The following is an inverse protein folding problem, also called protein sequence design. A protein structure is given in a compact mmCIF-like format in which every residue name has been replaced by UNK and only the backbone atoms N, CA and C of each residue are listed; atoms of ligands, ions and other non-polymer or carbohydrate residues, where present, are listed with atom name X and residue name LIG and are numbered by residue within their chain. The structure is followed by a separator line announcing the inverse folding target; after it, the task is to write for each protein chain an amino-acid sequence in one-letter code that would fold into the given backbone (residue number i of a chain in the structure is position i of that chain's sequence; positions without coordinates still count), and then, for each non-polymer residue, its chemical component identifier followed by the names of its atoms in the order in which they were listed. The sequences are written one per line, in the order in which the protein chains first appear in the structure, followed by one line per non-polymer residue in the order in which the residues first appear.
data_IF_613902771156
#
_entry.id   IF_613902771156
#
_cell.length_a   1.000
_cell.length_b   1.000
_cell.length_c   1.000
_cell.angle_alpha   90.00
_cell.angle_beta   90.00
_cell.angle_gamma   90.00
#
_symmetry.space_group_name_H-M   'P 1'
#
loop_
_entity.id
_entity.type
_entity.pdbx_description
1 polymer ?
#
# COMPACT_ATOMS: atom_id res chain seq x y z
N UNK A 1 -26.27 23.39 69.88
CA UNK A 1 -26.05 21.87 68.94
C UNK A 1 -26.51 22.31 67.01
N UNK A 2 -24.89 21.87 66.33
CA UNK A 2 -25.32 22.15 65.25
C UNK A 2 -23.63 21.13 64.52
N UNK A 3 -24.27 20.50 63.67
CA UNK A 3 -24.08 19.15 63.11
C UNK A 3 -22.72 19.39 62.38
N UNK A 4 -21.66 18.48 62.16
CA UNK A 4 -20.23 18.38 61.42
C UNK A 4 -20.80 18.16 59.86
N UNK A 5 -19.97 19.13 59.36
CA UNK A 5 -19.79 19.02 58.28
C UNK A 5 -18.70 18.29 57.53
N UNK A 6 -18.91 16.99 56.58
CA UNK A 6 -18.03 16.19 56.10
C UNK A 6 -16.76 17.00 55.23
N UNK A 7 -15.17 16.85 55.64
CA UNK A 7 -13.96 16.85 54.82
C UNK A 7 -14.30 17.05 52.78
N UNK A 8 -13.76 17.66 52.10
CA UNK A 8 -13.76 17.73 50.87
C UNK A 8 -12.35 16.45 50.48
N UNK A 9 -13.39 15.67 49.44
CA UNK A 9 -12.32 14.34 48.77
C UNK A 9 -11.86 15.10 47.43
N UNK A 10 -10.48 14.75 47.66
CA UNK A 10 -9.80 15.17 46.89
C UNK A 10 -9.97 14.87 45.18
N UNK A 11 -10.24 15.26 43.91
CA UNK A 11 -10.60 14.67 42.91
C UNK A 11 -8.99 14.32 42.21
N UNK A 12 -9.26 12.79 42.10
CA UNK A 12 -8.12 11.81 41.38
C UNK A 12 -7.65 12.57 40.04
N UNK A 13 -6.65 12.40 39.51
CA UNK A 13 -6.20 13.40 38.18
C UNK A 13 -6.99 12.84 37.01
N UNK A 14 -7.29 13.29 36.27
CA UNK A 14 -7.30 12.72 34.86
C UNK A 14 -6.61 11.88 34.07
N UNK A 15 -7.48 10.49 34.01
CA UNK A 15 -6.49 9.53 33.18
C UNK A 15 -6.47 10.41 31.86
N UNK A 16 -4.82 10.52 31.46
CA UNK A 16 -4.63 11.16 30.27
C UNK A 16 -4.48 10.16 29.45
N UNK A 17 -5.20 8.80 28.72
CA UNK A 17 -5.57 8.10 27.46
C UNK A 17 -5.00 9.12 26.14
N UNK A 18 -3.77 8.42 26.00
CA UNK A 18 -3.70 9.08 24.87
C UNK A 18 -4.81 8.63 23.98
N UNK A 19 -5.65 9.19 23.49
CA UNK A 19 -7.16 8.66 22.77
C UNK A 19 -6.67 8.02 21.42
N UNK A 20 -5.80 7.09 21.07
CA UNK A 20 -5.49 6.32 19.82
C UNK A 20 -6.82 6.54 18.92
N UNK A 21 -5.86 7.91 18.06
CA UNK A 21 -6.89 7.62 16.70
C UNK A 21 -6.97 6.94 15.58
N UNK A 22 -7.38 5.99 16.04
CA UNK A 22 -7.92 4.77 15.08
C UNK A 22 -8.80 5.47 14.00
N UNK A 23 -7.97 6.35 13.23
CA UNK A 23 -8.56 6.87 11.64
C UNK A 23 -9.16 5.13 11.44
N UNK A 24 -10.53 5.63 11.15
CA UNK A 24 -11.36 4.63 10.48
C UNK A 24 -11.20 4.53 9.12
N UNK A 25 -10.13 4.14 8.87
CA UNK A 25 -9.37 3.53 7.37
C UNK A 25 -10.45 3.28 6.27
N UNK A 26 -11.28 2.01 6.91
CA UNK A 26 -12.05 1.30 6.29
C UNK A 26 -12.74 2.49 5.16
N UNK A 27 -13.07 3.48 5.59
CA UNK A 27 -13.37 4.57 4.63
C UNK A 27 -13.47 4.83 3.44
N UNK A 28 -11.86 5.06 3.41
CA UNK A 28 -11.27 5.66 1.98
C UNK A 28 -10.69 4.86 0.65
N UNK A 29 -11.43 3.59 0.84
CA UNK A 29 -12.14 2.67 -0.90
C UNK A 29 -12.15 3.74 -1.59
N UNK A 30 -11.44 3.76 -2.56
CA UNK A 30 -11.67 4.54 -4.19
C UNK A 30 -12.67 3.33 -4.59
N UNK A 31 -13.95 3.42 -5.03
CA UNK A 31 -14.94 2.21 -6.07
C UNK A 31 -13.75 2.05 -6.99
N UNK A 32 -13.48 0.14 -6.89
CA UNK A 32 -12.73 -0.18 -7.38
C UNK A 32 -11.14 -0.19 -7.19
N UNK A 33 -10.76 0.84 -6.24
CA UNK A 33 -9.84 0.35 -5.82
C UNK A 33 -9.09 -1.24 -5.43
N UNK A 34 -8.19 -1.68 -5.99
CA UNK A 34 -8.08 -3.62 -5.57
C UNK A 34 -6.96 -3.74 -4.47
N UNK A 35 -7.11 -4.09 -3.33
CA UNK A 35 -6.52 -4.30 -2.18
C UNK A 35 -5.37 -5.02 -1.90
N UNK A 36 -4.43 -5.06 -1.18
CA UNK A 36 -3.06 -5.67 -1.50
C UNK A 36 -2.89 -5.82 -2.60
N UNK A 37 -2.28 -4.51 -3.10
CA UNK A 37 -1.70 -4.50 -4.59
C UNK A 37 -0.11 -4.17 -3.81
N UNK A 38 0.53 -4.62 -5.32
CA UNK A 38 2.60 -3.91 -5.33
C UNK A 38 2.62 -2.59 -5.00
N UNK A 39 1.35 -1.74 -5.13
CA UNK A 39 1.64 -0.44 -4.55
C UNK A 39 1.51 -0.46 -2.60
N UNK A 40 0.80 -0.88 -2.40
CA UNK A 40 0.88 -1.14 -0.95
C UNK A 40 1.53 -2.29 -0.15
N UNK A 41 2.72 -2.40 -0.89
CA UNK A 41 3.87 -2.97 -0.29
C UNK A 41 5.18 -2.25 -0.14
N UNK A 42 5.23 -2.34 1.24
CA UNK A 42 6.43 -1.59 1.82
C UNK A 42 7.76 -2.50 1.94
N UNK A 43 8.82 -2.15 1.72
CA UNK A 43 10.13 -2.49 1.96
C UNK A 43 10.28 -2.08 3.61
N UNK A 44 10.95 -2.90 4.30
CA UNK A 44 11.20 -2.21 6.06
C UNK A 44 12.77 -2.64 5.60
N UNK A 45 13.99 -2.07 5.91
CA UNK A 45 15.48 -2.03 5.58
C UNK A 45 15.60 -1.83 7.25
N UNK A 46 17.14 -2.17 7.20
CA UNK A 46 17.64 -2.08 8.77
C UNK A 46 17.15 -2.51 10.13
N UNK A 47 16.04 -3.51 9.54
CA UNK A 47 16.00 -4.59 10.90
C UNK A 47 17.08 -4.95 11.48
N UNK A 48 16.89 -5.23 12.77
CA UNK A 48 17.80 -5.72 13.79
C UNK A 48 17.24 -7.72 13.72
N UNK A 49 18.82 -8.56 13.91
CA UNK A 49 18.36 -9.87 13.80
C UNK A 49 17.19 -10.25 14.80
N UNK A 50 17.52 -9.81 15.88
CA UNK A 50 16.70 -10.33 16.80
C UNK A 50 14.77 -10.03 16.47
N UNK A 51 14.36 -9.10 15.15
CA UNK A 51 13.51 -8.86 14.59
C UNK A 51 12.66 -10.27 14.27
N UNK A 52 11.48 -10.75 15.31
CA UNK A 52 10.83 -11.66 14.16
C UNK A 52 9.64 -11.14 13.62
N UNK A 53 9.03 -12.26 12.85
CA UNK A 53 7.76 -11.91 11.99
C UNK A 53 6.49 -11.75 12.68
N UNK A 54 6.48 -12.31 13.85
CA UNK A 54 5.48 -11.87 14.77
C UNK A 54 5.34 -10.29 15.25
N UNK A 55 6.72 -10.15 16.01
CA UNK A 55 7.03 -8.47 16.16
C UNK A 55 6.74 -7.89 15.05
N UNK A 56 7.13 -7.99 13.91
CA UNK A 56 7.01 -7.10 12.57
C UNK A 56 5.29 -7.13 12.26
N UNK A 57 4.76 -8.03 12.32
CA UNK A 57 3.47 -8.24 12.18
C UNK A 57 2.66 -7.51 13.40
N UNK A 58 3.48 -7.72 14.14
CA UNK A 58 2.23 -6.65 15.70
C UNK A 58 2.77 -5.44 14.94
N UNK A 59 4.32 -4.87 15.11
CA UNK A 59 4.18 -3.34 14.44
C UNK A 59 3.28 -3.11 13.49
N UNK A 60 3.13 -3.36 12.24
CA UNK A 60 2.21 -3.24 11.29
C UNK A 60 0.58 -3.71 11.60
N UNK A 61 0.26 -4.17 12.54
CA UNK A 61 -1.27 -4.85 12.84
C UNK A 61 -2.04 -3.39 13.27
N UNK A 62 -1.07 -2.22 13.43
CA UNK A 62 -1.75 -0.80 13.91
C UNK A 62 -2.40 -0.43 12.91
N UNK A 63 -1.85 -0.68 11.86
CA UNK A 63 -1.68 -0.19 10.42
C UNK A 63 -2.51 -1.12 9.47
N UNK A 64 -3.69 -2.11 10.02
CA UNK A 64 -4.13 -2.95 9.13
C UNK A 64 -3.93 -4.39 9.04
N UNK A 65 -4.16 -5.18 8.58
CA UNK A 65 -4.00 -6.71 8.45
C UNK A 65 -2.98 -6.68 7.16
N UNK A 66 -2.03 -7.14 7.45
CA UNK A 66 -0.75 -7.66 6.24
C UNK A 66 -1.30 -8.59 5.65
N UNK A 67 -1.03 -9.24 4.18
CA UNK A 67 -1.75 -10.38 3.42
C UNK A 67 -0.28 -11.27 3.04
N UNK A 68 0.62 -10.24 2.70
CA UNK A 68 2.48 -10.68 3.39
C UNK A 68 3.11 -10.34 3.63
N UNK A 69 3.95 -11.09 4.33
CA UNK A 69 4.99 -10.63 5.46
C UNK A 69 6.15 -11.79 4.85
N UNK A 70 7.76 -10.92 5.29
CA UNK A 70 8.81 -11.76 4.43
C UNK A 70 9.74 -11.17 5.14
N UNK A 71 10.69 -11.71 6.07
CA UNK A 71 11.58 -10.85 6.56
C UNK A 71 12.62 -11.92 6.22
N UNK A 72 14.16 -11.08 5.75
CA UNK A 72 14.91 -11.75 5.66
C UNK A 72 15.72 -11.27 6.79
N UNK A 73 16.33 -11.82 7.82
CA UNK A 73 16.76 -11.76 9.15
C UNK A 73 18.98 -11.88 8.84
N UNK A 74 18.97 -12.28 7.55
CA UNK A 74 20.62 -12.54 7.09
C UNK A 74 21.00 -10.87 6.90
N UNK A 75 19.90 -10.38 5.73
CA UNK A 75 20.07 -9.02 4.92
C UNK A 75 19.45 -7.83 5.99
N UNK A 76 18.83 -8.18 7.34
CA UNK A 76 18.07 -7.30 8.14
C UNK A 76 17.31 -6.10 6.95
N UNK A 77 16.73 -7.13 6.32
CA UNK A 77 15.36 -6.15 5.28
C UNK A 77 14.09 -7.03 5.48
N UNK A 78 13.18 -6.57 5.24
CA UNK A 78 11.70 -7.45 5.49
C UNK A 78 11.19 -6.57 4.16
N UNK A 79 9.58 -7.33 3.55
CA UNK A 79 8.74 -7.00 3.06
C UNK A 79 7.45 -6.62 3.63
N UNK A 80 6.52 -6.36 3.35
CA UNK A 80 5.20 -6.14 3.87
C UNK A 80 4.10 -5.48 3.02
N UNK A 81 2.88 -6.42 2.75
CA UNK A 81 1.62 -5.92 2.22
C UNK A 81 0.80 -5.70 2.75
N UNK A 82 0.70 -4.64 2.65
CA UNK A 82 -0.89 -4.26 3.75
C UNK A 82 -2.15 -3.88 2.77
N UNK A 83 -3.22 -3.95 3.27
CA UNK A 83 -4.55 -3.66 2.41
C UNK A 83 -4.74 -2.61 1.56
N UNK A 84 -4.13 -1.04 2.03
CA UNK A 84 -4.43 -0.15 1.09
C UNK A 84 -3.33 0.59 0.94
N UNK A 85 -3.20 1.33 -0.10
CA UNK A 85 -1.97 2.47 -0.12
C UNK A 85 -1.87 3.39 0.83
N UNK A 86 -3.02 3.61 1.51
CA UNK A 86 -3.34 4.89 2.43
C UNK A 86 -2.54 4.66 3.86
N UNK A 87 -3.13 2.95 4.01
CA UNK A 87 -2.44 2.69 5.31
C UNK A 87 -1.16 2.07 5.25
N UNK A 88 -0.47 1.70 4.19
CA UNK A 88 1.22 1.85 3.43
C UNK A 88 2.05 3.23 3.38
N UNK A 89 1.28 4.33 3.08
CA UNK A 89 1.53 5.49 3.29
C UNK A 89 1.30 6.35 4.98
N UNK A 90 0.43 5.92 5.72
CA UNK A 90 0.61 5.48 7.02
C UNK A 90 1.75 5.61 8.04
N UNK A 91 1.80 3.75 7.53
CA UNK A 91 2.54 2.63 8.50
C UNK A 91 3.76 3.97 7.83
N UNK A 92 4.16 4.15 6.91
CA UNK A 92 5.66 4.50 6.33
C UNK A 92 5.81 5.62 6.80
N UNK A 93 4.75 6.52 6.95
CA UNK A 93 5.49 8.06 7.59
C UNK A 93 5.70 8.22 9.21
N UNK A 94 4.76 7.03 10.23
CA UNK A 94 4.75 6.82 11.37
C UNK A 94 5.60 5.76 12.15
N UNK A 95 6.56 4.56 10.97
CA UNK A 95 7.25 3.64 11.31
C UNK A 95 8.59 4.15 10.41
N UNK A 96 9.17 4.84 9.76
CA UNK A 96 10.11 5.10 9.09
C UNK A 96 10.59 6.29 10.25
N UNK A 97 12.39 5.81 9.82
CA UNK A 97 13.22 6.42 11.08
C UNK A 97 12.87 5.78 12.86
N UNK A 98 11.72 4.56 12.96
CA UNK A 98 11.74 3.87 14.73
C UNK A 98 13.22 3.26 14.55
N UNK A 99 13.62 3.90 16.09
CA UNK A 99 14.58 3.33 17.02
C UNK A 99 14.06 1.86 16.99
N UNK A 100 14.27 0.70 16.70
CA UNK A 100 13.96 -0.63 17.03
C UNK A 100 15.90 -1.07 17.65
N UNK A 101 15.86 -1.25 18.89
CA UNK A 101 16.93 -1.57 19.65
C UNK A 101 18.17 -0.56 19.59
N UNK A 102 19.10 -0.34 18.64
CA UNK A 102 20.29 0.48 18.48
C UNK A 102 19.92 1.00 16.98
N UNK A 103 19.38 0.38 16.12
CA UNK A 103 19.12 0.56 14.62
C UNK A 103 17.80 1.73 14.34
N UNK A 104 17.85 2.31 13.60
CA UNK A 104 16.59 3.38 12.88
C UNK A 104 16.25 2.00 11.54
N UNK A 105 14.63 1.93 11.84
CA UNK A 105 14.42 0.99 10.20
C UNK A 105 14.22 2.33 9.66
N UNK A 106 13.72 1.69 8.26
CA UNK A 106 13.89 2.42 6.79
C UNK A 106 12.97 1.61 6.00
N UNK A 107 11.80 2.32 6.22
CA UNK A 107 10.61 2.41 5.61
C UNK A 107 10.20 3.01 4.10
N UNK A 108 10.39 1.89 3.27
CA UNK A 108 10.56 2.77 1.54
C UNK A 108 8.97 2.03 0.99
N UNK A 109 8.29 2.37 -0.07
CA UNK A 109 7.81 1.59 -1.01
C UNK A 109 8.61 0.53 -1.88
N UNK A 110 7.88 -0.41 -1.90
CA UNK A 110 9.03 -1.83 -2.96
C UNK A 110 8.52 -1.47 -3.83
N UNK A 111 9.68 -1.59 -4.93
CA UNK A 111 9.71 -1.33 -6.34
C UNK A 111 8.91 -2.28 -7.22
N UNK A 112 7.82 -1.50 -7.88
CA UNK A 112 6.68 -2.23 -8.55
C UNK A 112 7.21 -2.95 -9.85
N UNK A 113 7.93 -4.46 -10.04
CA UNK A 113 8.49 -5.00 -10.65
C UNK A 113 7.55 -5.37 -11.93
N UNK A 114 5.93 -4.89 -12.11
CA UNK A 114 5.43 -5.36 -12.56
C UNK A 114 4.01 -4.19 -13.40
N UNK A 115 5.02 -3.31 -13.21
CA UNK A 115 4.13 -1.78 -14.05
C UNK A 115 4.47 -1.28 -15.24
N UNK A 116 3.48 -1.46 -16.45
CA UNK A 116 3.75 -1.36 -17.70
C UNK A 116 3.46 0.04 -18.09
N UNK A 117 4.14 0.57 -18.90
CA UNK A 117 3.72 1.83 -20.13
C UNK A 117 3.44 1.69 -21.20
N UNK A 118 1.55 1.61 -21.10
CA UNK A 118 1.29 1.34 -22.44
C UNK A 118 1.08 2.18 -23.60
N UNK A 119 1.50 2.74 -24.76
CA UNK A 119 1.57 3.86 -25.60
C UNK A 119 0.77 3.45 -27.09
N UNK A 120 0.57 4.85 -27.40
CA UNK A 120 -0.22 4.61 -29.41
C UNK A 120 -1.45 3.71 -28.35
N UNK A 121 -2.33 4.12 -27.30
CA UNK A 121 -3.56 3.98 -26.97
C UNK A 121 -4.47 4.79 -27.94
N UNK A 122 -5.61 3.89 -28.31
CA UNK A 122 -6.68 4.82 -29.12
C UNK A 122 -7.54 5.41 -27.99
N UNK A 123 -7.53 6.58 -28.66
CA UNK A 123 -9.25 7.39 -27.78
C UNK A 123 -10.37 7.07 -27.47
N UNK A 124 -10.92 5.44 -28.14
CA UNK A 124 -11.44 5.07 -27.75
C UNK A 124 -11.41 3.72 -26.49
N UNK A 125 -10.14 3.87 -25.96
CA UNK A 125 -9.73 2.82 -24.91
C UNK A 125 -9.95 3.50 -23.39
N UNK A 126 -10.75 3.07 -22.89
CA UNK A 126 -11.31 3.22 -21.56
C UNK A 126 -10.42 2.80 -20.85
N UNK A 127 -10.39 2.75 -19.69
CA UNK A 127 -9.42 2.27 -17.94
C UNK A 127 -10.24 0.84 -18.28
N UNK A 128 -11.05 0.62 -18.02
CA UNK A 128 -11.94 -0.90 -17.96
C UNK A 128 -11.48 -1.80 -19.11
N UNK A 129 -11.85 -0.94 -20.75
CA UNK A 129 -11.14 -1.72 -21.70
C UNK A 129 -9.62 -2.20 -21.41
N UNK A 130 -8.78 -1.37 -21.10
CA UNK A 130 -7.58 -1.49 -21.27
C UNK A 130 -7.09 -2.26 -20.00
N UNK A 131 -8.05 -2.30 -18.64
CA UNK A 131 -8.10 -3.68 -17.86
C UNK A 131 -8.34 -4.91 -18.07
N UNK A 132 -8.80 -5.01 -19.13
CA UNK A 132 -9.55 -5.91 -19.87
C UNK A 132 -8.97 -6.82 -20.87
N UNK A 133 -8.33 -5.65 -21.48
CA UNK A 133 -7.29 -6.19 -22.82
C UNK A 133 -6.04 -7.33 -22.00
N UNK A 134 -5.44 -6.32 -20.74
CA UNK A 134 -4.17 -6.81 -20.24
C UNK A 134 -4.06 -7.77 -18.92
N UNK A 135 -6.17 -7.90 -19.10
CA UNK A 135 -6.17 -9.46 -17.93
C UNK A 135 -5.72 -10.94 -18.62
N UNK A 136 -6.18 -10.95 -19.65
CA UNK A 136 -5.50 -12.12 -20.96
C UNK A 136 -4.15 -12.46 -20.39
N UNK A 137 -3.64 -11.47 -19.86
CA UNK A 137 -1.99 -11.99 -20.10
C UNK A 137 -1.70 -12.37 -18.18
N UNK A 138 -2.39 -11.92 -17.63
CA UNK A 138 -2.68 -12.02 -15.97
C UNK A 138 -3.38 -10.90 -15.20
N UNK A 139 -3.38 -11.27 -13.86
CA UNK A 139 -4.00 -10.42 -13.20
C UNK A 139 -3.93 -9.13 -12.91
N UNK A 140 -4.47 -8.16 -13.08
CA UNK A 140 -3.90 -7.23 -13.36
C UNK A 140 -4.49 -5.96 -12.35
N UNK A 141 -3.83 -5.31 -11.22
CA UNK A 141 -3.93 -4.38 -10.04
C UNK A 141 -4.54 -3.81 -10.59
N UNK A 142 -4.00 -2.35 -11.51
CA UNK A 142 -4.90 -1.56 -11.68
C UNK A 142 -4.27 -1.08 -13.57
N UNK A 143 -5.35 -0.30 -14.11
CA UNK A 143 -5.31 0.13 -15.67
C UNK A 143 -5.27 1.42 -15.46
N UNK A 144 -5.24 2.13 -15.79
CA UNK A 144 -5.02 3.87 -16.02
C UNK A 144 -4.49 4.24 -17.37
N UNK A 145 -5.66 4.77 -18.25
CA UNK A 145 -5.58 5.76 -19.24
C UNK A 145 -4.96 6.97 -18.44
N UNK A 146 -3.86 7.61 -19.38
CA UNK A 146 -3.31 9.07 -19.23
C UNK A 146 -4.37 10.13 -19.77
N UNK A 147 -4.87 10.64 -18.87
CA UNK A 147 -5.74 11.81 -19.83
C UNK A 147 -4.82 13.38 -20.14
N UNK A 148 -4.84 14.32 -20.94
CA UNK A 148 -4.72 16.00 -20.57
C UNK A 148 -5.28 16.40 -20.14
N UNK A 149 -5.12 17.65 -19.72
CA UNK A 149 -5.89 18.75 -18.43
C UNK A 149 -6.82 19.02 -19.27
N UNK A 150 -7.01 18.91 -20.47
CA UNK A 150 -8.71 18.99 -20.79
C UNK A 150 -9.55 17.23 -20.98
N UNK A 151 -8.83 16.37 -20.66
CA UNK A 151 -9.39 15.35 -20.50
C UNK A 151 -9.85 14.43 -21.59
N UNK A 152 -8.50 14.92 -22.59
CA UNK A 152 -8.53 13.89 -23.29
C UNK A 152 -7.69 13.10 -23.60
N UNK A 153 -7.87 11.30 -23.71
CA UNK A 153 -6.80 9.98 -23.43
C UNK A 153 -5.97 10.70 -24.63
N UNK A 154 -3.94 10.75 -23.62
CA UNK A 154 -3.20 11.07 -24.35
C UNK A 154 -2.49 10.05 -25.05
N UNK A 155 -3.24 9.01 -25.68
CA UNK A 155 -2.88 7.82 -25.90
C UNK A 155 -1.64 6.77 -25.36
N UNK A 156 -1.17 7.38 -24.12
CA UNK A 156 -0.76 6.37 -23.10
C UNK A 156 -1.31 6.10 -21.78
N UNK A 157 -0.98 4.65 -21.65
CA UNK A 157 -1.63 4.44 -19.93
C UNK A 157 -1.38 3.29 -19.03
N UNK A 158 -0.94 3.22 -18.33
CA UNK A 158 -0.48 2.28 -17.25
C UNK A 158 -0.72 1.43 -16.48
N UNK A 159 -0.21 0.21 -16.39
CA UNK A 159 -1.08 -1.01 -16.65
C UNK A 159 0.12 -1.91 -15.52
N UNK A 160 -0.67 -1.81 -14.26
CA UNK A 160 0.25 -2.57 -13.03
C UNK A 160 -0.72 -4.12 -12.90
N UNK A 161 0.55 -4.99 -13.26
CA UNK A 161 0.13 -6.45 -12.59
C UNK A 161 0.25 -7.20 -11.28
N UNK A 162 -0.38 -7.47 -10.71
CA UNK A 162 -0.14 -8.55 -9.28
C UNK A 162 1.53 -8.75 -9.20
N UNK A 163 1.42 -9.15 -10.22
CA UNK A 163 2.75 -10.66 -10.66
C UNK A 163 3.67 -10.29 -11.60
N UNK A 164 5.33 -9.83 -11.30
CA UNK A 164 6.24 -9.89 -12.63
C UNK A 164 5.87 -10.59 -13.69
N UNK A 165 5.55 -12.21 -13.84
CA UNK A 165 5.48 -13.42 -14.90
C UNK A 165 4.70 -12.94 -15.83
N UNK A 166 3.15 -11.89 -15.12
CA UNK A 166 2.18 -11.56 -16.02
C UNK A 166 2.60 -10.41 -16.74
N UNK A 167 3.66 -9.48 -16.01
CA UNK A 167 4.09 -7.92 -16.52
C UNK A 167 5.01 -8.58 -17.86
N UNK A 168 5.44 -9.50 -17.76
CA UNK A 168 6.35 -9.73 -18.47
C UNK A 168 6.15 -10.37 -19.98
N UNK A 169 5.18 -11.35 -19.31
CA UNK A 169 4.11 -12.04 -20.51
C UNK A 169 3.43 -10.68 -21.65
N UNK A 170 2.91 -9.84 -20.62
CA UNK A 170 2.57 -8.76 -21.51
C UNK A 170 3.43 -8.02 -22.13
N UNK A 171 4.28 -7.40 -21.94
CA UNK A 171 5.21 -7.09 -22.26
C UNK A 171 5.80 -7.48 -23.68
N UNK A 172 6.41 -8.99 -23.19
CA UNK A 172 6.98 -9.71 -24.78
C UNK A 172 5.91 -9.89 -25.68
N UNK A 173 4.57 -10.03 -25.42
CA UNK A 173 3.39 -10.17 -26.27
C UNK A 173 3.11 -8.82 -26.91
N UNK A 174 3.36 -7.42 -26.38
CA UNK A 174 3.17 -6.54 -26.75
C UNK A 174 4.66 -5.62 -27.46
N UNK A 175 5.47 -6.51 -27.26
CA UNK A 175 7.00 -6.27 -27.83
C UNK A 175 7.01 -7.09 -29.50
N UNK A 176 6.53 -8.05 -29.28
CA UNK A 176 6.74 -9.20 -30.41
C UNK A 176 5.14 -8.94 -31.60
N UNK A 177 3.92 -8.30 -31.14
CA UNK A 177 2.95 -7.97 -31.82
C UNK A 177 2.39 -6.58 -31.26
N UNK A 178 2.09 -5.83 -32.57
CA UNK A 178 1.30 -4.64 -32.07
C UNK A 178 -0.06 -5.18 -31.50
N UNK A 179 -0.65 -4.61 -30.16
CA UNK A 179 -1.41 -5.30 -29.78
C UNK A 179 -2.70 -3.45 -30.38
N UNK A 180 -3.74 -3.99 -31.69
CA UNK A 180 -4.30 -3.55 -32.39
C UNK A 180 -5.63 -3.87 -31.66
N UNK A 181 -5.60 -2.88 -30.73
CA UNK A 181 -7.14 -2.48 -30.20
C UNK A 181 -8.19 -1.96 -30.71
N UNK A 182 -7.59 -1.71 -32.32
CA UNK A 182 -8.76 -1.51 -33.61
C UNK A 182 -9.43 -2.89 -33.90
N UNK A 183 -10.59 -2.40 -33.56
CA UNK A 183 -11.50 -3.34 -33.93
C UNK A 183 -12.22 -2.14 -35.20
#
# INVERSE_FOLDING_TARGET
MEPAAPSPRDPSPPNTEPQEMTLNLKNFRRPGEKTFTQRCRLFVGNLPSDMTEEDFKKLFSKYGEANEVFINRERGFGFIRLETRTLAEIAKAELDGMMLGNRPIRIRFATHGAALTVRNLSSVVSNELLEQAFSQFGQVERAVVVVDDRGRPTGKGIVEFANKPAARKALDRCADGALLLTM
#
